data_IF_259030560979
#
_entry.id   IF_259030560979
#
_cell.length_a   1.000
_cell.length_b   1.000
_cell.length_c   1.000
_cell.angle_alpha   90.00
_cell.angle_beta   90.00
_cell.angle_gamma   90.00
#
_symmetry.space_group_name_H-M   'P 1'
#
loop_
_entity.id
_entity.type
_entity.pdbx_description
1 polymer ?
#
# COMPACT_ATOMS: atom_id res chain seq x y z
N UNK A 1 18.34 -6.45 -19.37
CA UNK A 1 18.15 -5.69 -18.48
C UNK A 1 17.11 -4.85 -18.43
N UNK A 2 15.91 -5.33 -17.50
CA UNK A 2 14.62 -5.04 -17.33
C UNK A 2 14.93 -3.76 -17.07
N UNK A 3 15.27 -2.57 -17.21
CA UNK A 3 15.07 -1.21 -16.90
C UNK A 3 13.14 -1.03 -16.18
N UNK A 4 13.09 -1.95 -15.10
CA UNK A 4 12.06 -1.50 -14.27
C UNK A 4 11.73 -0.12 -13.96
N UNK A 5 11.73 0.99 -14.88
CA UNK A 5 11.74 2.48 -14.50
C UNK A 5 10.24 2.61 -13.68
N UNK A 6 9.65 2.26 -12.72
CA UNK A 6 8.81 2.49 -11.99
C UNK A 6 8.39 3.91 -11.67
N UNK A 7 7.76 4.38 -12.73
CA UNK A 7 7.43 5.56 -12.69
C UNK A 7 6.08 5.77 -12.21
N UNK A 8 6.26 5.86 -11.08
CA UNK A 8 4.68 6.25 -10.69
C UNK A 8 3.61 7.14 -10.62
N UNK A 9 4.51 8.50 -10.87
CA UNK A 9 3.03 9.41 -11.51
C UNK A 9 2.85 9.32 -13.13
N UNK A 10 3.62 8.30 -13.70
CA UNK A 10 3.18 7.80 -15.14
C UNK A 10 2.06 6.84 -15.09
N UNK A 11 2.31 5.91 -14.15
CA UNK A 11 1.58 4.86 -14.16
C UNK A 11 -0.02 5.81 -13.65
N UNK A 12 0.16 6.51 -12.46
CA UNK A 12 -1.13 7.14 -12.00
C UNK A 12 -1.76 7.82 -13.27
N UNK A 13 -1.20 8.68 -13.75
CA UNK A 13 -1.79 9.25 -15.28
C UNK A 13 -2.53 8.41 -16.37
N UNK A 14 -2.10 7.24 -16.41
CA UNK A 14 -2.87 5.95 -16.71
C UNK A 14 -4.03 5.70 -16.63
N UNK A 15 -3.62 5.25 -14.87
CA UNK A 15 -4.88 5.04 -14.30
C UNK A 15 -5.86 6.12 -14.03
N UNK A 16 -5.53 7.17 -14.10
CA UNK A 16 -6.80 8.13 -14.45
C UNK A 16 -7.80 8.56 -15.57
N UNK A 17 -6.96 7.86 -17.04
CA UNK A 17 -7.58 8.22 -18.13
C UNK A 17 -8.36 6.60 -18.47
N UNK A 18 -8.30 5.48 -17.22
CA UNK A 18 -9.72 4.75 -17.00
C UNK A 18 -10.45 5.43 -15.67
N UNK A 19 -10.24 5.73 -14.88
CA UNK A 19 -11.07 6.57 -14.24
C UNK A 19 -12.13 7.17 -14.93
N UNK A 20 -11.97 8.41 -15.94
CA UNK A 20 -12.47 9.05 -16.44
C UNK A 20 -13.03 8.60 -17.55
N UNK A 21 -12.68 7.50 -18.13
CA UNK A 21 -13.36 6.69 -19.17
C UNK A 21 -14.39 5.52 -18.35
N UNK A 22 -14.40 5.21 -17.29
CA UNK A 22 -15.49 4.86 -16.33
C UNK A 22 -16.36 5.46 -15.80
N UNK A 23 -16.02 6.70 -15.24
CA UNK A 23 -17.09 7.71 -15.33
C UNK A 23 -18.09 8.54 -16.55
N UNK A 24 -17.42 8.25 -17.66
CA UNK A 24 -18.22 8.28 -18.87
C UNK A 24 -19.15 7.10 -19.45
N UNK A 25 -19.20 5.99 -18.92
CA UNK A 25 -19.92 4.97 -19.09
C UNK A 25 -21.25 5.55 -18.32
N UNK A 26 -22.35 5.33 -19.31
CA UNK A 26 -23.78 5.27 -19.15
C UNK A 26 -24.55 4.49 -17.67
N UNK A 27 -24.37 3.44 -17.29
CA UNK A 27 -23.91 2.64 -16.07
C UNK A 27 -23.24 2.94 -15.17
N UNK A 28 -22.56 3.42 -14.85
CA UNK A 28 -21.72 4.14 -13.77
C UNK A 28 -21.72 5.32 -13.28
N UNK A 29 -22.14 5.41 -11.89
CA UNK A 29 -22.35 6.12 -11.16
C UNK A 29 -20.90 6.99 -11.08
N UNK A 30 -20.77 8.27 -11.46
CA UNK A 30 -19.54 8.74 -11.62
C UNK A 30 -18.85 9.46 -10.51
N UNK A 31 -19.78 9.10 -9.19
CA UNK A 31 -20.06 9.61 -7.82
C UNK A 31 -19.52 8.69 -6.73
N UNK A 32 -19.62 7.39 -7.28
CA UNK A 32 -18.80 6.18 -7.31
C UNK A 32 -18.09 5.23 -7.62
N UNK A 33 -16.86 6.47 -8.04
CA UNK A 33 -15.83 5.72 -8.82
C UNK A 33 -14.36 5.59 -7.31
N UNK A 34 -13.86 4.47 -7.02
CA UNK A 34 -12.99 4.73 -6.23
C UNK A 34 -11.80 3.61 -6.44
N UNK A 35 -11.18 3.61 -5.53
CA UNK A 35 -9.37 3.00 -5.75
C UNK A 35 -9.30 1.68 -5.31
N UNK A 36 -9.25 0.47 -6.20
CA UNK A 36 -8.29 -0.63 -4.93
C UNK A 36 -6.95 -0.86 -5.23
N UNK A 37 -6.31 -0.91 -4.36
CA UNK A 37 -4.74 -0.49 -4.65
C UNK A 37 -4.50 -1.91 -3.44
N UNK A 38 -3.49 -2.63 -4.08
CA UNK A 38 -2.95 -3.60 -3.09
C UNK A 38 -1.28 -2.89 -2.75
N UNK A 39 -0.64 -3.34 -1.90
CA UNK A 39 0.93 -3.82 -1.27
C UNK A 39 1.57 -2.25 -2.32
N UNK A 40 2.75 -2.43 -4.00
CA UNK A 40 3.32 -1.21 -3.60
C UNK A 40 2.48 -0.23 -4.80
N UNK A 41 1.15 -0.49 -5.11
CA UNK A 41 -0.56 0.28 -5.91
C UNK A 41 -0.51 1.24 -5.10
N UNK A 42 -0.35 1.11 -3.68
CA UNK A 42 -0.69 2.24 -2.99
C UNK A 42 0.14 3.24 -3.28
N UNK A 43 1.49 3.28 -3.79
CA UNK A 43 1.89 4.93 -4.29
C UNK A 43 1.13 5.30 -5.06
N UNK A 44 0.58 4.32 -6.10
CA UNK A 44 0.20 4.83 -7.02
C UNK A 44 -1.21 5.52 -7.18
N UNK A 45 -1.63 4.97 -6.21
CA UNK A 45 -2.92 5.50 -6.08
C UNK A 45 -3.15 6.74 -4.92
N UNK A 46 -1.45 7.21 -4.46
CA UNK A 46 -1.19 8.16 -3.40
C UNK A 46 -1.53 9.56 -4.16
N UNK A 47 -0.79 9.18 -5.83
CA UNK A 47 -0.89 10.24 -6.78
C UNK A 47 -1.82 10.18 -7.29
N UNK A 48 -2.69 9.36 -8.17
CA UNK A 48 -4.39 9.47 -8.26
C UNK A 48 -5.40 10.64 -7.39
N UNK A 49 -4.90 10.24 -6.34
CA UNK A 49 -5.67 10.97 -5.33
C UNK A 49 -5.43 12.67 -4.95
N UNK A 50 -3.76 12.84 -4.89
CA UNK A 50 -3.25 14.07 -4.93
C UNK A 50 -3.80 14.60 -6.43
N UNK A 51 -4.16 14.26 -7.65
CA UNK A 51 -4.52 14.59 -9.02
C UNK A 51 -5.68 14.63 -9.17
N UNK A 52 -6.97 13.96 -8.62
CA UNK A 52 -8.10 13.45 -8.79
C UNK A 52 -8.71 13.45 -7.58
N UNK A 53 -9.39 14.89 -6.71
CA UNK A 53 -10.03 14.58 -5.56
C UNK A 53 -11.54 14.25 -5.96
N UNK A 54 -12.38 14.13 -6.53
CA UNK A 54 -13.58 13.32 -6.97
C UNK A 54 -12.97 11.96 -6.72
N UNK A 55 -12.44 11.27 -6.74
CA UNK A 55 -11.99 9.47 -6.44
C UNK A 55 -12.94 9.89 -4.93
N UNK A 56 -14.21 8.86 -4.52
CA UNK A 56 -14.83 8.85 -3.90
C UNK A 56 -14.46 7.71 -2.61
N UNK A 57 -14.01 6.91 -2.63
CA UNK A 57 -12.88 6.09 -2.13
C UNK A 57 -11.83 5.59 -2.09
N UNK A 58 -10.96 5.02 -1.14
CA UNK A 58 -10.38 3.76 -1.54
C UNK A 58 -10.09 2.44 -0.64
N UNK A 59 -9.45 1.37 -1.08
CA UNK A 59 -9.77 0.43 -0.29
C UNK A 59 -8.19 -0.22 -0.81
N UNK A 60 -7.38 -0.33 0.38
CA UNK A 60 -5.80 -0.54 0.55
C UNK A 60 -5.68 -1.79 0.99
N UNK A 61 -4.84 -2.86 0.32
CA UNK A 61 -4.65 -3.94 0.74
C UNK A 61 -3.24 -4.12 0.79
N UNK A 62 -2.72 -4.41 2.25
CA UNK A 62 -1.72 -4.62 2.48
C UNK A 62 -0.77 -3.73 2.27
N UNK A 63 -1.25 -2.46 2.59
CA UNK A 63 -0.53 -1.10 1.90
C UNK A 63 1.26 -0.48 2.19
N UNK A 64 1.89 -0.46 1.27
CA UNK A 64 3.11 -0.08 1.28
C UNK A 64 3.40 1.89 1.72
N UNK A 65 3.62 2.16 2.60
CA UNK A 65 2.83 3.38 3.33
C UNK A 65 4.60 4.42 3.60
N UNK A 66 5.51 3.46 3.45
CA UNK A 66 6.79 3.93 3.37
C UNK A 66 7.67 4.08 2.03
N UNK A 67 8.64 5.00 2.07
CA UNK A 67 9.19 4.90 0.35
C UNK A 67 9.94 3.89 -0.08
N UNK A 68 10.04 3.63 -1.39
CA UNK A 68 10.41 2.21 -1.53
C UNK A 68 11.25 1.34 -0.85
N UNK A 69 12.35 2.27 -0.51
CA UNK A 69 13.82 2.18 0.24
C UNK A 69 13.60 1.10 1.92
N UNK A 70 12.82 2.68 2.23
CA UNK A 70 12.07 1.82 3.88
C UNK A 70 11.48 0.48 3.90
N UNK A 71 10.76 0.46 2.67
CA UNK A 71 10.11 -0.83 2.18
C UNK A 71 11.13 -2.27 2.20
N UNK A 72 11.89 -2.27 1.55
CA UNK A 72 12.76 -2.62 1.13
C UNK A 72 13.69 -2.83 1.87
N UNK A 73 14.21 -2.01 3.16
CA UNK A 73 14.70 -2.14 4.08
C UNK A 73 14.28 -3.25 4.91
N UNK A 74 12.83 -3.09 5.26
CA UNK A 74 12.18 -3.78 5.99
C UNK A 74 11.91 -4.99 5.71
N UNK A 75 11.73 -5.23 4.71
CA UNK A 75 11.56 -6.56 3.55
C UNK A 75 12.83 -7.52 4.23
N UNK A 76 13.88 -6.80 3.89
CA UNK A 76 15.29 -7.38 3.79
C UNK A 76 15.75 -7.55 5.23
N UNK A 77 14.92 -6.68 6.38
CA UNK A 77 15.28 -7.08 7.79
C UNK A 77 14.34 -8.23 8.24
N UNK A 78 13.31 -8.66 7.87
CA UNK A 78 12.42 -10.02 7.99
C UNK A 78 13.46 -11.07 7.68
N UNK A 79 13.59 -10.74 6.64
CA UNK A 79 14.35 -12.30 6.16
C UNK A 79 16.13 -12.95 7.37
N UNK A 80 16.30 -11.70 7.36
CA UNK A 80 17.90 -11.68 8.81
C UNK A 80 16.81 -12.24 9.73
N UNK A 81 15.72 -11.95 10.13
CA UNK A 81 14.98 -12.29 12.04
C UNK A 81 14.83 -13.69 11.16
N UNK A 82 14.00 -14.13 10.27
CA UNK A 82 14.24 -15.27 10.33
C UNK A 82 15.39 -16.35 10.13
N UNK A 83 16.59 -15.83 9.48
CA UNK A 83 17.78 -16.86 9.96
C UNK A 83 18.30 -16.38 10.96
N UNK A 84 17.96 -15.68 11.85
CA UNK A 84 18.37 -15.38 13.47
C UNK A 84 19.62 -14.97 13.58
N UNK A 85 19.57 -13.53 12.54
CA UNK A 85 20.48 -12.69 12.61
C UNK A 85 20.35 -12.22 14.05
N UNK A 86 21.23 -11.24 14.50
CA UNK A 86 20.73 -10.45 15.57
C UNK A 86 20.51 -8.72 15.69
N UNK A 87 19.67 -8.17 16.26
CA UNK A 87 19.22 -6.56 16.18
C UNK A 87 20.00 -5.99 15.74
N UNK A 88 21.65 -5.89 16.32
CA UNK A 88 23.03 -4.95 15.61
C UNK A 88 23.00 -5.40 14.51
N UNK A 89 23.37 -6.10 13.54
CA UNK A 89 23.42 -6.92 12.05
C UNK A 89 22.37 -6.22 11.18
N UNK A 90 21.21 -6.47 11.86
CA UNK A 90 19.63 -5.85 11.05
C UNK A 90 19.71 -4.70 10.69
N UNK A 91 20.20 -3.48 12.43
CA UNK A 91 20.13 -2.31 12.24
C UNK A 91 21.22 -1.45 11.22
N UNK A 92 22.33 -2.43 10.95
CA UNK A 92 23.30 -2.18 10.12
C UNK A 92 22.89 -2.49 8.73
N UNK A 93 22.15 -2.93 8.39
CA UNK A 93 21.61 -3.64 7.26
C UNK A 93 20.74 -2.39 6.88
N UNK A 94 19.65 -2.29 7.77
CA UNK A 94 19.19 -1.11 7.63
C UNK A 94 19.03 0.11 7.44
N UNK A 95 20.40 0.17 7.77
CA UNK A 95 20.85 1.74 7.10
C UNK A 95 22.01 1.50 5.79
N UNK A 96 22.13 0.74 5.71
CA UNK A 96 23.05 0.50 4.35
C UNK A 96 22.08 0.90 3.24
N UNK A 97 21.02 0.15 3.41
CA UNK A 97 19.86 -0.24 2.66
C UNK A 97 18.90 1.62 2.32
N UNK A 98 19.23 2.15 3.65
CA UNK A 98 18.74 3.39 3.73
C UNK A 98 19.72 4.80 3.08
N UNK A 99 20.71 4.17 3.28
CA UNK A 99 21.57 5.53 2.85
C UNK A 99 22.19 5.30 1.16
N UNK A 100 21.49 4.12 1.05
CA UNK A 100 21.93 3.51 -1.00
C UNK A 100 20.86 4.40 -1.86
N UNK A 101 21.17 5.75 -2.18
CA UNK A 101 20.77 6.21 -3.16
C UNK A 101 20.57 5.66 -4.75
N UNK A 102 21.04 4.71 -5.13
CA UNK A 102 21.20 4.07 -6.61
C UNK A 102 20.97 2.70 -6.79
N UNK A 103 20.70 1.63 -5.87
CA UNK A 103 20.48 0.35 -6.06
C UNK A 103 19.74 -0.05 -6.83
N UNK A 104 18.65 -0.03 -6.85
CA UNK A 104 17.13 -0.30 -7.42
C UNK A 104 16.38 0.79 -8.12
N UNK A 105 17.12 2.08 -8.48
CA UNK A 105 16.61 2.93 -9.23
C UNK A 105 15.26 3.78 -8.55
N UNK A 106 15.45 3.64 -6.85
CA UNK A 106 14.11 3.89 -6.31
C UNK A 106 14.68 5.31 -6.03
N UNK A 107 15.04 6.28 -6.52
CA UNK A 107 15.54 7.48 -5.43
C UNK A 107 14.76 8.74 -5.49
N UNK A 108 14.07 8.87 -6.19
CA UNK A 108 13.00 10.05 -6.77
C UNK A 108 11.74 10.15 -6.34
N UNK A 109 11.91 9.19 -4.91
CA UNK A 109 10.30 9.22 -4.73
C UNK A 109 10.09 10.08 -3.64
N UNK A 110 9.58 10.53 -3.58
CA UNK A 110 9.15 11.85 -2.20
C UNK A 110 7.35 11.49 -1.54
N UNK A 111 7.54 10.57 -0.57
CA UNK A 111 6.29 10.33 0.12
C UNK A 111 5.56 11.82 0.75
N UNK A 112 6.44 12.21 1.55
CA UNK A 112 6.58 13.37 1.90
C UNK A 112 5.00 14.33 1.81
N UNK A 113 4.99 14.98 0.89
CA UNK A 113 3.83 15.66 -0.60
C UNK A 113 2.86 15.05 -0.54
N UNK A 114 2.87 13.62 -0.85
CA UNK A 114 1.46 12.81 -0.80
C UNK A 114 0.61 12.39 0.13
N UNK A 115 1.37 12.41 1.14
CA UNK A 115 0.18 11.81 2.79
C UNK A 115 -0.98 13.04 2.58
N UNK A 116 -1.13 13.83 1.94
CA UNK A 116 -2.42 14.28 3.14
C UNK A 116 -3.47 14.49 2.12
N UNK A 117 -3.32 14.12 0.80
CA UNK A 117 -4.66 14.11 -0.09
C UNK A 117 -4.79 12.31 -0.49
N UNK A 118 -4.10 11.70 -0.12
CA UNK A 118 -4.09 10.38 -0.17
C UNK A 118 -5.02 9.85 0.71
N UNK A 119 -5.58 10.41 2.09
CA UNK A 119 -5.83 10.32 2.85
C UNK A 119 -7.17 10.96 3.38
N UNK A 120 -7.16 11.71 2.16
CA UNK A 120 -8.84 11.99 2.50
C UNK A 120 -9.59 11.98 2.04
N UNK A 121 -10.19 11.13 1.68
CA UNK A 121 -10.88 10.16 0.87
C UNK A 121 -11.36 9.14 1.92
N UNK A 122 -13.21 8.40 2.29
CA UNK A 122 -13.13 7.13 2.90
C UNK A 122 -11.92 6.06 2.61
N UNK A 123 -11.41 5.69 3.60
CA UNK A 123 -10.27 4.96 3.46
C UNK A 123 -10.28 3.18 4.16
N UNK A 124 -10.58 2.36 3.53
CA UNK A 124 -10.50 0.85 4.02
C UNK A 124 -9.05 0.42 4.10
N UNK A 125 -8.44 -0.25 4.98
CA UNK A 125 -7.22 -0.86 5.07
C UNK A 125 -7.30 -1.93 5.46
N UNK A 126 -6.89 -3.08 4.96
CA UNK A 126 -6.93 -4.73 5.21
C UNK A 126 -5.22 -5.01 5.17
N UNK A 127 -4.98 -5.90 5.83
CA UNK A 127 -3.86 -6.53 5.95
C UNK A 127 -3.80 -7.63 7.04
N UNK A 128 -3.03 -9.02 6.60
CA UNK A 128 -2.35 -10.33 7.33
C UNK A 128 -1.80 -9.41 8.44
N UNK A 129 -2.03 -10.45 9.49
CA UNK A 129 -1.17 -10.50 10.68
C UNK A 129 0.15 -11.39 10.37
N UNK A 130 0.36 -11.99 9.10
CA UNK A 130 1.70 -13.16 9.07
C UNK A 130 2.55 -12.17 7.66
N UNK A 131 1.95 -11.06 7.44
CA UNK A 131 2.30 -10.32 6.69
C UNK A 131 3.90 -10.06 7.15
N UNK A 132 4.89 -10.38 6.01
CA UNK A 132 6.33 -10.10 6.87
C UNK A 132 6.67 -9.13 5.48
N UNK A 133 6.27 -8.52 4.22
CA UNK A 133 6.62 -8.13 3.41
C UNK A 133 6.89 -6.64 3.90
N UNK A 134 5.48 -5.95 4.41
CA UNK A 134 5.37 -4.86 4.76
C UNK A 134 5.14 -4.77 6.46
N UNK A 135 5.86 -3.55 6.56
CA UNK A 135 5.61 -2.67 7.92
C UNK A 135 4.17 -2.50 8.43
N UNK A 136 3.54 -3.16 8.43
CA UNK A 136 1.63 -3.40 8.87
C UNK A 136 1.60 -2.18 9.69
N UNK A 137 1.94 -2.72 11.04
CA UNK A 137 1.49 -1.58 11.95
C UNK A 137 1.99 -0.24 12.05
N UNK A 138 3.12 -0.08 11.57
CA UNK A 138 3.62 1.21 11.68
C UNK A 138 2.88 2.14 10.53
N UNK A 139 2.58 1.25 9.30
CA UNK A 139 2.13 1.95 7.86
C UNK A 139 0.61 1.99 8.76
N UNK A 140 -0.06 1.14 9.12
CA UNK A 140 -1.79 1.33 9.79
C UNK A 140 -1.32 2.96 10.67
N UNK A 141 -0.76 3.49 11.28
CA UNK A 141 -0.37 4.13 11.83
C UNK A 141 0.16 5.39 11.25
N UNK A 142 0.83 5.74 10.90
CA UNK A 142 0.94 6.67 9.34
C UNK A 142 -0.20 6.92 8.36
N UNK A 143 -1.25 5.77 7.99
CA UNK A 143 -2.41 6.08 7.36
C UNK A 143 -3.36 6.86 8.63
N UNK A 144 -3.70 6.37 9.73
CA UNK A 144 -4.45 7.09 10.77
C UNK A 144 -3.72 8.55 10.96
N UNK A 145 -2.48 8.79 11.22
CA UNK A 145 -1.80 10.03 11.66
C UNK A 145 -2.87 11.18 10.61
N UNK A 146 -2.36 10.97 9.69
CA UNK A 146 -2.09 11.47 8.35
C UNK A 146 -3.84 12.06 7.64
N UNK A 147 -4.59 11.02 7.83
CA UNK A 147 -6.33 10.54 7.67
C UNK A 147 -6.44 11.96 8.87
N UNK A 148 -6.23 11.53 9.73
CA UNK A 148 -6.48 12.50 11.17
C UNK A 148 -5.78 14.11 10.56
N UNK A 149 -4.61 14.50 10.10
CA UNK A 149 -4.08 15.87 9.93
C UNK A 149 -5.26 16.41 8.45
N UNK A 150 -5.57 15.15 7.65
CA UNK A 150 -6.49 15.79 6.58
C UNK A 150 -8.11 15.98 6.82
N UNK A 151 -8.58 15.65 8.31
CA UNK A 151 -10.18 15.73 9.31
C UNK A 151 -10.46 14.73 8.25
N UNK A 152 -10.18 13.53 8.11
CA UNK A 152 -10.84 12.29 7.46
C UNK A 152 -10.98 11.37 8.92
N UNK A 153 -12.55 11.35 9.42
CA UNK A 153 -12.34 10.18 10.34
C UNK A 153 -13.30 9.08 9.75
N UNK A 154 -13.13 9.00 8.53
CA UNK A 154 -13.43 7.57 7.86
C UNK A 154 -12.31 6.85 7.54
N UNK A 155 -12.01 6.42 8.47
CA UNK A 155 -11.28 5.26 7.75
C UNK A 155 -11.12 4.34 9.00
N UNK A 156 -11.39 2.95 8.24
CA UNK A 156 -11.94 1.52 8.76
C UNK A 156 -10.49 0.60 8.70
N UNK A 157 -10.03 -0.31 9.78
CA UNK A 157 -9.14 -0.91 9.95
C UNK A 157 -9.22 -2.29 10.25
N UNK A 158 -8.53 -3.06 8.99
CA UNK A 158 -9.28 -4.62 9.90
C UNK A 158 -7.69 -5.38 9.21
N UNK A 159 -7.76 -6.02 10.20
CA UNK A 159 -6.46 -7.07 10.42
C UNK A 159 -6.94 -8.19 10.22
N UNK A 160 -6.67 -9.09 9.65
CA UNK A 160 -6.54 -10.70 9.58
C UNK A 160 -5.76 -11.99 9.69
N UNK A 161 -6.08 -12.20 10.75
CA UNK A 161 -5.29 -13.18 11.52
C UNK A 161 -4.68 -14.47 10.87
N UNK A 162 -3.34 -14.78 11.05
CA UNK A 162 -3.19 -15.76 10.06
C UNK A 162 -3.13 -15.69 8.91
N UNK A 163 -3.60 -14.12 8.01
CA UNK A 163 -3.12 -14.26 6.76
C UNK A 163 -2.41 -13.52 6.56
N UNK A 164 -1.27 -13.88 5.31
CA UNK A 164 -0.52 -13.47 4.71
C UNK A 164 -0.25 -11.74 4.09
N UNK A 165 0.61 -11.60 3.17
CA UNK A 165 0.24 -10.06 2.68
C UNK A 165 -1.02 -10.08 1.44
N UNK A 166 -0.91 -11.34 0.75
CA UNK A 166 -2.14 -11.15 0.22
C UNK A 166 -3.41 -11.64 0.54
N UNK A 167 -3.75 -11.44 1.99
CA UNK A 167 -4.30 -12.26 2.74
C UNK A 167 -5.60 -13.30 2.15
N UNK A 168 -4.37 -14.31 2.15
CA UNK A 168 -4.59 -15.65 2.22
C UNK A 168 -3.88 -16.58 3.18
N UNK A 169 -4.53 -17.84 3.77
CA UNK A 169 -4.41 -18.52 4.93
C UNK A 169 -3.27 -19.69 4.31
N UNK A 170 -1.95 -19.39 4.08
CA UNK A 170 -0.83 -20.30 4.31
C UNK A 170 -0.14 -19.49 3.89
N UNK A 171 1.21 -20.18 2.96
CA UNK A 171 1.98 -19.43 2.53
C UNK A 171 2.11 -18.88 1.51
N UNK A 172 2.76 -18.26 0.64
CA UNK A 172 2.69 -17.02 -0.32
C UNK A 172 2.83 -17.74 -1.42
N UNK A 173 3.24 -18.73 -1.50
CA UNK A 173 3.35 -19.41 -2.99
C UNK A 173 2.78 -20.84 -3.11
N UNK A 174 1.99 -21.01 -2.34
CA UNK A 174 0.34 -21.76 -2.67
C UNK A 174 -0.64 -21.71 -3.04
N UNK A 175 -0.23 -21.87 -4.64
CA UNK A 175 -1.53 -21.98 -5.59
C UNK A 175 -2.73 -22.44 -4.66
N UNK A 176 -4.01 -21.50 -4.31
CA UNK A 176 -5.09 -22.34 -4.31
C UNK A 176 -5.51 -21.72 -2.78
N UNK A 177 -4.66 -21.85 -2.21
CA UNK A 177 -4.78 -21.41 -0.70
C UNK A 177 -6.27 -20.28 -0.14
N UNK A 178 -7.19 -20.66 0.74
CA UNK A 178 -8.37 -19.56 0.57
C UNK A 178 -7.87 -18.08 1.07
N UNK A 179 -8.61 -17.15 0.76
CA UNK A 179 -8.47 -15.69 1.90
C UNK A 179 -9.13 -16.08 3.05
N UNK A 180 -8.29 -14.75 4.06
CA UNK A 180 -8.74 -14.95 5.73
C UNK A 180 -10.32 -14.86 5.19
N UNK A 181 -10.80 -15.63 6.57
CA UNK A 181 -12.40 -15.76 6.95
C UNK A 181 -13.20 -14.25 7.04
N UNK A 182 -13.83 -13.98 6.14
CA UNK A 182 -14.37 -12.45 6.36
C UNK A 182 -14.11 -11.76 5.80
N UNK A 183 -12.71 -11.67 5.10
CA UNK A 183 -12.42 -10.36 4.69
C UNK A 183 -13.11 -10.04 3.10
N UNK A 184 -13.55 -11.22 2.37
CA UNK A 184 -14.69 -10.87 1.39
C UNK A 184 -15.69 -10.21 1.60
N UNK A 185 -16.37 -10.31 2.88
CA UNK A 185 -17.63 -10.23 3.11
C UNK A 185 -17.52 -8.83 4.15
N UNK A 186 -16.38 -8.44 5.12
CA UNK A 186 -16.11 -7.56 5.58
C UNK A 186 -15.72 -6.17 4.15
N UNK A 187 -15.52 -6.26 3.39
CA UNK A 187 -15.11 -5.41 2.03
C UNK A 187 -16.32 -5.38 1.44
N UNK A 188 -17.40 -6.07 1.21
CA UNK A 188 -18.73 -5.88 0.41
C UNK A 188 -19.58 -5.07 1.35
N UNK A 189 -19.61 -5.61 2.77
CA UNK A 189 -20.51 -4.54 3.67
C UNK A 189 -19.99 -3.08 4.17
N UNK A 190 -18.73 -2.81 3.73
CA UNK A 190 -18.00 -1.47 3.75
C UNK A 190 -18.98 -0.68 2.96
#
# INVERSE_FOLDING_TARGET
TTDINRDYPASAKAYDQVIEYLRDQSDVDEAKVGIYATSESTWISSYLLEDDPDIAFQILLSPMVFSPRQSLGFFVTQDFTLVGANEGYQSIVQRVFSADTGLFGLNNFDLATLKHAAYAVPTYVAYGSKDVMTAQVDGVRAILYNAHKADNWNVTVRSYPVANHVLRLGDESEAGTPFADAYVDDLIDW
#
